data_IF_661218181230
#
_entry.id   IF_661218181230
#
_cell.length_a   1.000
_cell.length_b   1.000
_cell.length_c   1.000
_cell.angle_alpha   90.00
_cell.angle_beta   90.00
_cell.angle_gamma   90.00
#
_symmetry.space_group_name_H-M   'P 1'
#
loop_
_entity.id
_entity.type
_entity.pdbx_description
1 polymer ?
#
# COMPACT_ATOMS: atom_id res chain seq x y z
N UNK A 1 -16.63 -13.71 -37.78
CA UNK A 1 -17.68 -12.98 -36.38
C UNK A 1 -16.83 -13.85 -35.34
N UNK A 2 -16.01 -13.11 -34.62
CA UNK A 2 -15.57 -14.11 -33.33
C UNK A 2 -14.47 -13.55 -32.58
N UNK A 3 -15.52 -12.41 -31.49
CA UNK A 3 -14.53 -11.48 -30.18
C UNK A 3 -13.97 -12.92 -29.62
N UNK A 4 -13.05 -13.22 -29.70
CA UNK A 4 -12.07 -13.77 -28.41
C UNK A 4 -12.18 -12.83 -26.64
N UNK A 5 -12.97 -12.96 -26.15
CA UNK A 5 -12.57 -12.02 -24.84
C UNK A 5 -11.19 -12.17 -24.33
N UNK A 6 -10.05 -11.69 -23.54
CA UNK A 6 -8.70 -12.44 -23.27
C UNK A 6 -9.25 -11.58 -22.31
N UNK A 7 -9.03 -12.57 -20.79
CA UNK A 7 -9.26 -11.63 -19.88
C UNK A 7 -7.61 -11.60 -19.53
N UNK A 8 -7.10 -10.16 -19.51
CA UNK A 8 -6.18 -10.06 -18.83
C UNK A 8 -6.17 -10.00 -17.29
N UNK A 9 -5.33 -10.79 -16.59
CA UNK A 9 -5.31 -10.90 -15.22
C UNK A 9 -3.63 -9.97 -14.75
N UNK A 10 -4.37 -8.82 -14.79
CA UNK A 10 -2.77 -7.68 -14.62
C UNK A 10 -1.93 -8.47 -12.84
N UNK A 11 -1.05 -9.28 -12.77
CA UNK A 11 -0.41 -9.58 -10.95
C UNK A 11 0.77 -8.26 -11.14
N UNK A 12 0.01 -7.21 -10.96
CA UNK A 12 1.54 -6.32 -10.76
C UNK A 12 2.04 -6.30 -9.32
N UNK A 13 3.64 -6.89 -9.19
CA UNK A 13 4.24 -7.09 -8.00
C UNK A 13 4.88 -5.93 -7.54
N UNK A 14 4.48 -5.10 -6.81
CA UNK A 14 5.02 -3.73 -6.89
C UNK A 14 6.18 -3.89 -5.47
N UNK A 15 7.39 -3.90 -5.80
CA UNK A 15 8.24 -3.77 -4.96
C UNK A 15 8.69 -2.73 -4.35
N UNK A 16 8.52 -2.39 -2.90
CA UNK A 16 9.43 -1.19 -2.48
C UNK A 16 9.71 0.22 -2.35
N UNK A 17 9.06 1.41 -1.98
CA UNK A 17 9.04 2.24 -1.54
C UNK A 17 9.18 2.73 0.03
N UNK A 18 10.64 3.38 0.10
CA UNK A 18 11.95 3.14 1.27
C UNK A 18 10.49 4.21 2.52
N UNK A 19 9.96 4.08 3.67
CA UNK A 19 9.76 4.59 4.68
C UNK A 19 10.58 3.52 5.43
N UNK A 20 10.93 4.48 6.77
CA UNK A 20 11.82 4.12 8.05
C UNK A 20 10.69 2.70 8.07
N UNK A 21 11.58 1.67 8.60
CA UNK A 21 10.93 0.13 8.89
C UNK A 21 9.51 0.32 9.77
N UNK A 22 8.66 -0.10 8.03
CA UNK A 22 7.32 -1.28 8.44
C UNK A 22 7.34 -2.01 6.88
N UNK A 23 7.62 -3.22 7.25
CA UNK A 23 7.61 -3.88 6.19
C UNK A 23 5.94 -4.33 5.44
N UNK A 24 5.46 -3.04 5.67
CA UNK A 24 3.92 -3.13 5.08
C UNK A 24 4.27 -2.81 3.27
N UNK A 25 3.50 -3.81 2.82
CA UNK A 25 3.06 -3.49 0.92
C UNK A 25 2.47 -2.53 0.41
N UNK A 26 2.54 -2.05 -0.08
CA UNK A 26 1.50 -0.96 -0.51
C UNK A 26 1.45 -1.12 -2.18
N UNK A 27 -0.13 -0.43 -2.28
CA UNK A 27 -0.57 -0.40 -3.44
C UNK A 27 -1.51 0.70 -3.50
N UNK A 28 -1.64 1.56 -4.86
CA UNK A 28 -2.55 2.51 -5.20
C UNK A 28 -2.95 2.37 -6.31
N UNK A 29 -4.88 2.58 -5.92
CA UNK A 29 -5.60 2.06 -6.91
C UNK A 29 -6.46 2.60 -6.75
N UNK A 30 -6.93 3.95 -7.72
CA UNK A 30 -7.74 5.28 -8.02
C UNK A 30 -6.98 5.88 -7.58
N UNK A 31 -7.71 6.66 -6.21
CA UNK A 31 -7.59 7.48 -5.37
C UNK A 31 -7.49 7.23 -3.78
N UNK A 32 -6.57 5.88 -4.12
CA UNK A 32 -6.59 5.50 -2.61
C UNK A 32 -5.52 4.26 -2.51
N UNK A 33 -4.63 4.81 -1.79
CA UNK A 33 -3.25 4.06 -1.56
C UNK A 33 -3.98 3.11 -0.20
N UNK A 34 -3.51 1.42 -0.29
CA UNK A 34 -3.43 0.46 0.65
C UNK A 34 -1.89 0.19 1.02
N UNK A 35 -1.96 -0.09 2.52
CA UNK A 35 -1.21 -0.68 2.63
C UNK A 35 -0.80 -1.94 3.82
N UNK A 36 -0.42 -3.19 4.21
CA UNK A 36 -0.86 -3.82 4.64
C UNK A 36 0.73 -4.70 4.61
N UNK A 37 0.72 -4.89 6.46
CA UNK A 37 1.46 -5.33 6.82
C UNK A 37 1.54 -6.02 7.95
N UNK A 38 2.31 -6.06 9.13
CA UNK A 38 2.68 -6.62 10.52
C UNK A 38 2.36 -5.85 11.56
N UNK A 39 1.43 -5.90 12.79
CA UNK A 39 2.00 -4.91 13.81
C UNK A 39 3.27 -4.71 14.78
N UNK A 40 3.86 -6.32 15.01
CA UNK A 40 5.16 -6.80 15.30
C UNK A 40 5.98 -7.42 14.54
N UNK A 41 7.17 -6.45 13.97
CA UNK A 41 7.99 -7.46 12.88
C UNK A 41 9.04 -8.21 13.91
N UNK A 42 9.69 -9.23 13.52
CA UNK A 42 9.15 -10.17 11.63
C UNK A 42 7.77 -11.02 12.97
N UNK A 43 7.09 -11.61 12.27
CA UNK A 43 5.82 -11.76 13.11
C UNK A 43 6.28 -13.69 13.10
N UNK A 44 5.77 -13.96 14.60
CA UNK A 44 6.52 -15.31 14.53
C UNK A 44 5.18 -16.11 14.94
N UNK A 45 5.46 -17.53 14.62
CA UNK A 45 4.77 -18.47 14.73
C UNK A 45 4.35 -18.86 16.21
N UNK A 46 2.88 -19.00 16.92
CA UNK A 46 3.06 -19.57 18.46
C UNK A 46 2.89 -18.14 19.60
N UNK A 47 2.81 -16.38 18.55
CA UNK A 47 2.73 -15.46 19.09
C UNK A 47 1.74 -14.98 18.62
N UNK A 48 0.76 -14.47 19.32
CA UNK A 48 -0.60 -13.02 19.19
C UNK A 48 0.06 -11.92 18.24
N UNK A 49 -0.46 -11.61 17.18
CA UNK A 49 0.09 -10.10 16.03
C UNK A 49 -1.26 -9.80 15.78
N UNK A 50 -1.69 -8.84 14.79
CA UNK A 50 -2.50 -7.71 14.21
C UNK A 50 -1.63 -7.80 12.76
N UNK A 51 -2.71 -8.63 11.84
CA UNK A 51 -2.25 -7.74 10.47
C UNK A 51 -2.94 -6.03 10.66
N UNK A 52 -2.08 -5.49 9.81
CA UNK A 52 -2.17 -3.73 10.09
C UNK A 52 -2.61 -3.19 8.84
N UNK A 53 -3.65 -2.76 8.45
CA UNK A 53 -4.32 -2.53 7.25
C UNK A 53 -4.22 -0.99 7.59
N UNK A 54 -3.84 -0.26 6.44
CA UNK A 54 -3.80 1.52 5.90
C UNK A 54 -3.94 1.61 4.99
N UNK A 55 -5.62 2.59 4.74
CA UNK A 55 -6.37 3.46 3.73
C UNK A 55 -6.04 4.23 4.21
N UNK A 56 -6.02 5.40 2.96
CA UNK A 56 -5.01 6.54 2.74
C UNK A 56 -6.07 7.23 1.08
N UNK A 57 -5.77 8.24 1.16
CA UNK A 57 -5.98 8.88 -0.06
C UNK A 57 -4.58 9.31 -0.51
N UNK A 58 -4.79 8.53 -2.29
CA UNK A 58 -3.21 8.66 -2.31
C UNK A 58 -3.20 10.29 -3.03
N UNK A 59 -1.74 10.37 -3.13
CA UNK A 59 -1.38 12.05 -3.14
C UNK A 59 -1.35 12.18 -4.65
N UNK A 60 -0.53 12.98 -5.32
CA UNK A 60 -0.52 13.84 -6.64
C UNK A 60 0.93 12.82 -6.95
N UNK A 61 2.08 12.26 -5.88
CA UNK A 61 3.02 11.70 -5.70
C UNK A 61 2.96 10.55 -5.85
N UNK A 62 2.09 9.91 -5.54
CA UNK A 62 1.59 7.89 -5.46
C UNK A 62 1.18 7.63 -6.90
N UNK A 63 0.70 9.00 -7.55
CA UNK A 63 -0.39 8.42 -8.74
C UNK A 63 0.64 8.77 -9.74
N UNK A 64 1.71 9.27 -10.00
CA UNK A 64 3.21 9.48 -10.82
C UNK A 64 3.97 8.66 -10.51
N UNK A 65 4.06 7.59 -9.34
CA UNK A 65 4.87 6.28 -9.65
C UNK A 65 3.94 5.37 -10.42
N UNK A 66 2.98 5.62 -10.25
CA UNK A 66 2.23 4.22 -11.32
C UNK A 66 2.36 4.62 -12.55
N UNK A 67 2.32 5.92 -13.18
CA UNK A 67 2.36 5.66 -14.61
C UNK A 67 3.92 5.76 -15.25
N UNK A 68 5.24 6.54 -14.50
CA UNK A 68 6.52 6.58 -15.10
C UNK A 68 6.71 4.90 -15.32
N UNK A 69 6.36 4.14 -15.77
CA UNK A 69 6.88 2.53 -15.89
C UNK A 69 7.06 2.53 -17.77
N UNK A 70 6.86 3.83 -18.38
CA UNK A 70 6.86 3.60 -20.40
C UNK A 70 7.37 5.06 -20.26
N UNK A 71 8.33 5.42 -20.04
CA UNK A 71 9.56 6.30 -21.42
C UNK A 71 10.27 5.82 -21.18
N UNK A 72 11.47 5.31 -22.14
CA UNK A 72 12.93 5.07 -22.06
C UNK A 72 13.67 6.43 -22.86
N UNK A 73 14.91 6.65 -22.26
CA UNK A 73 15.68 7.45 -22.51
C UNK A 73 15.95 8.10 -23.79
N UNK A 74 16.20 9.18 -23.29
CA UNK A 74 17.23 10.18 -23.93
C UNK A 74 17.99 11.06 -23.09
N UNK A 75 19.24 11.24 -22.96
CA UNK A 75 20.11 11.60 -23.52
C UNK A 75 20.78 13.06 -22.69
N UNK A 76 21.80 12.97 -21.80
CA UNK A 76 22.64 13.88 -20.46
C UNK A 76 23.43 15.09 -21.76
N UNK A 77 23.25 16.39 -21.97
CA UNK A 77 24.13 16.88 -22.86
C UNK A 77 23.96 18.27 -22.68
N UNK A 78 24.62 19.11 -22.30
CA UNK A 78 25.16 20.57 -22.40
C UNK A 78 24.44 21.36 -21.05
N UNK A 79 25.80 22.27 -20.43
CA UNK A 79 26.47 23.15 -20.52
C UNK A 79 26.23 24.88 -20.58
N UNK A 80 26.94 25.58 -19.71
CA UNK A 80 26.63 26.79 -19.94
C UNK A 80 26.13 28.06 -19.17
N UNK A 81 26.21 28.60 -18.07
CA UNK A 81 26.73 30.20 -18.02
C UNK A 81 25.02 31.43 -17.51
N UNK A 82 25.19 31.69 -17.06
CA UNK A 82 24.98 33.52 -16.59
C UNK A 82 23.65 34.37 -16.87
N UNK A 83 23.18 34.66 -16.09
CA UNK A 83 22.76 36.11 -15.89
C UNK A 83 21.94 36.78 -16.98
N UNK A 84 21.02 37.65 -16.01
CA UNK A 84 19.64 38.12 -16.38
C UNK A 84 18.51 38.63 -15.71
N UNK A 85 18.35 39.96 -14.87
CA UNK A 85 17.59 40.10 -13.97
C UNK A 85 16.31 40.50 -14.72
N UNK A 86 15.18 40.16 -13.85
CA UNK A 86 13.95 40.60 -13.74
C UNK A 86 12.99 40.18 -13.04
N UNK A 87 12.52 40.61 -11.54
CA UNK A 87 11.54 40.44 -10.66
C UNK A 87 10.16 40.05 -11.22
N UNK A 88 9.74 38.83 -11.22
CA UNK A 88 8.17 38.70 -10.80
C UNK A 88 8.39 38.24 -9.25
N UNK A 89 7.55 38.69 -8.47
CA UNK A 89 6.84 38.38 -6.86
C UNK A 89 5.92 37.47 -7.74
N UNK A 90 6.03 36.26 -7.65
CA UNK A 90 5.12 35.37 -7.38
C UNK A 90 5.46 34.27 -6.57
N UNK A 91 5.22 34.11 -5.33
CA UNK A 91 5.20 33.25 -4.37
C UNK A 91 4.77 31.81 -4.82
N UNK A 92 5.35 31.41 -5.26
CA UNK A 92 5.32 29.92 -4.97
C UNK A 92 6.92 29.29 -4.27
N UNK A 93 6.23 29.41 -3.06
CA UNK A 93 6.38 28.60 -2.16
C UNK A 93 6.83 27.28 -2.10
N UNK A 94 8.22 27.11 -2.60
CA UNK A 94 8.34 25.31 -2.73
C UNK A 94 8.16 24.78 -1.01
N UNK A 95 7.08 24.19 -1.32
CA UNK A 95 6.42 23.83 -0.12
C UNK A 95 6.84 21.88 -0.78
N UNK A 96 8.00 21.62 -0.27
CA UNK A 96 8.59 20.49 -0.22
C UNK A 96 8.15 19.60 1.36
N UNK A 97 6.75 20.11 1.78
CA UNK A 97 5.94 19.54 2.59
C UNK A 97 5.43 18.14 2.17
N UNK A 98 6.17 17.16 2.70
CA UNK A 98 5.92 15.68 2.77
C UNK A 98 4.31 15.59 3.11
N UNK A 99 3.05 15.44 2.76
CA UNK A 99 2.10 15.83 2.79
C UNK A 99 1.64 14.90 3.27
N UNK A 100 1.23 14.17 4.63
CA UNK A 100 0.95 13.60 5.47
C UNK A 100 -0.37 12.75 4.71
N UNK A 101 -0.52 11.53 4.66
CA UNK A 101 -1.97 10.55 3.97
C UNK A 101 -2.90 10.93 4.85
N UNK A 102 -3.75 11.18 4.30
CA UNK A 102 -5.23 11.47 4.66
C UNK A 102 -5.69 9.92 4.36
N UNK A 103 -6.01 9.54 6.10
CA UNK A 103 -6.43 8.37 6.30
C UNK A 103 -8.11 8.52 6.08
N UNK A 104 -8.40 6.83 5.44
CA UNK A 104 -10.09 6.69 5.10
C UNK A 104 -10.73 6.05 6.55
N UNK A 105 -11.53 6.50 6.83
CA UNK A 105 -12.03 5.59 8.19
C UNK A 105 -13.25 5.30 8.24
N UNK A 106 -13.87 4.59 8.65
CA UNK A 106 -15.46 4.05 8.81
C UNK A 106 -15.64 2.66 8.00
N UNK A 107 -14.05 1.82 7.83
CA UNK A 107 -14.00 1.14 6.48
C UNK A 107 -13.78 -0.58 7.68
N UNK A 108 -14.23 -0.38 8.26
CA UNK A 108 -13.90 -2.12 9.65
C UNK A 108 -15.75 -2.71 9.44
N UNK A 109 -16.21 -1.68 8.72
CA UNK A 109 -17.81 -2.87 8.35
C UNK A 109 -18.17 -3.01 6.75
N UNK A 110 -17.14 -2.27 5.87
CA UNK A 110 -17.36 -2.19 4.71
C UNK A 110 -15.86 -2.97 3.88
N UNK A 111 -15.09 -3.52 4.69
CA UNK A 111 -13.90 -3.74 4.20
C UNK A 111 -13.82 -5.43 4.81
N UNK A 112 -13.83 -6.50 4.27
CA UNK A 112 -13.29 -7.73 4.61
C UNK A 112 -12.08 -7.96 4.38
N UNK A 113 -11.31 -8.65 5.38
CA UNK A 113 -9.86 -8.99 5.27
C UNK A 113 -9.79 -10.66 5.51
N UNK A 114 -9.15 -11.33 4.66
CA UNK A 114 -8.90 -12.82 5.32
C UNK A 114 -7.64 -12.89 4.92
N UNK A 115 -6.48 -13.17 5.62
CA UNK A 115 -5.45 -13.94 5.44
C UNK A 115 -5.53 -15.46 5.35
N UNK A 116 -4.65 -15.92 4.36
CA UNK A 116 -4.36 -17.57 4.14
C UNK A 116 -2.98 -17.97 4.44
N UNK A 117 -2.94 -18.67 5.16
CA UNK A 117 -1.72 -19.24 5.49
C UNK A 117 -1.74 -21.15 5.56
N UNK A 118 -0.38 -21.62 4.69
CA UNK A 118 -1.02 -23.01 4.39
C UNK A 118 -1.99 -23.65 3.70
N UNK A 119 -2.87 -22.73 3.12
CA UNK A 119 -4.20 -23.12 3.06
C UNK A 119 -5.13 -23.11 3.66
N UNK A 120 -4.86 -22.34 4.90
CA UNK A 120 -5.77 -22.32 5.66
C UNK A 120 -6.62 -20.57 5.67
N UNK A 121 -7.76 -20.27 5.27
CA UNK A 121 -8.07 -18.82 5.67
C UNK A 121 -8.64 -18.72 6.76
N UNK A 122 -8.57 -17.52 7.17
CA UNK A 122 -9.10 -17.12 8.25
C UNK A 122 -9.56 -15.68 8.28
N UNK A 123 -11.23 -15.34 8.75
CA UNK A 123 -11.36 -13.87 7.89
C UNK A 123 -10.62 -13.23 9.73
N UNK A 124 -10.37 -12.02 9.45
CA UNK A 124 -10.00 -11.04 10.57
C UNK A 124 -11.49 -9.78 10.78
N UNK A 125 -11.45 -9.92 11.86
CA UNK A 125 -12.28 -8.88 12.61
C UNK A 125 -11.42 -7.46 12.80
N UNK A 126 -11.53 -6.53 11.79
CA UNK A 126 -11.12 -5.22 11.37
C UNK A 126 -11.63 -4.36 12.67
N UNK A 127 -10.63 -3.51 13.53
CA UNK A 127 -10.58 -2.54 14.44
C UNK A 127 -9.70 -1.18 13.83
N UNK A 128 -10.15 -0.10 13.91
CA UNK A 128 -9.80 1.26 13.51
C UNK A 128 -9.17 1.57 14.99
N UNK A 129 -7.88 2.18 14.72
CA UNK A 129 -7.32 3.15 15.91
C UNK A 129 -7.74 4.26 15.62
N UNK A 130 -8.53 4.30 17.01
CA UNK A 130 -8.96 6.15 17.34
C UNK A 130 -7.81 7.29 16.94
N UNK A 131 -6.44 6.97 17.01
CA UNK A 131 -5.24 7.67 17.45
C UNK A 131 -4.65 7.60 15.79
N UNK A 132 -4.89 7.17 14.93
CA UNK A 132 -4.84 7.01 13.37
C UNK A 132 -5.73 6.36 12.31
N UNK A 133 -5.98 7.12 12.14
CA UNK A 133 -7.21 7.33 10.95
C UNK A 133 -7.17 6.67 9.74
N UNK A 134 -7.91 5.77 9.24
CA UNK A 134 -7.80 5.05 8.02
C UNK A 134 -6.38 3.94 7.97
N UNK A 135 -6.13 3.64 9.84
CA UNK A 135 -5.21 2.81 10.58
C UNK A 135 -6.52 1.20 11.18
N UNK A 136 -6.38 -0.04 10.19
CA UNK A 136 -7.05 -1.02 11.32
C UNK A 136 -6.32 -1.91 11.40
N UNK A 137 -6.61 -2.70 12.81
CA UNK A 137 -5.87 -3.99 12.87
C UNK A 137 -6.63 -5.44 12.65
N UNK A 138 -6.60 -6.27 12.40
CA UNK A 138 -7.09 -7.61 12.61
C UNK A 138 -6.66 -8.47 13.20
N UNK A 139 -6.82 -9.07 14.35
CA UNK A 139 -6.03 -10.06 15.16
C UNK A 139 -5.51 -11.19 14.67
N UNK A 140 -4.62 -11.81 14.83
CA UNK A 140 -4.13 -13.06 14.33
C UNK A 140 -3.05 -13.52 14.78
N UNK A 141 -3.53 -15.18 15.33
CA UNK A 141 -2.84 -15.72 15.84
C UNK A 141 -2.05 -17.06 15.00
N UNK A 142 -0.91 -16.74 14.18
CA UNK A 142 -0.39 -17.68 13.43
C UNK A 142 -0.09 -18.99 14.23
N UNK A 143 -0.09 -20.69 13.59
CA UNK A 143 0.05 -21.90 14.65
C UNK A 143 1.67 -21.96 14.07
N UNK A 144 1.65 -21.98 12.85
CA UNK A 144 2.90 -22.21 12.03
C UNK A 144 3.73 -20.88 11.18
N UNK A 145 5.00 -21.10 11.21
CA UNK A 145 5.65 -20.41 10.04
C UNK A 145 5.04 -20.50 8.58
N UNK A 146 5.12 -19.52 7.59
CA UNK A 146 4.54 -19.68 6.16
C UNK A 146 4.71 -18.30 5.54
N UNK A 147 4.64 -18.40 4.44
CA UNK A 147 4.03 -17.06 3.44
C UNK A 147 2.65 -16.78 3.73
N UNK A 148 2.49 -15.95 4.10
CA UNK A 148 0.95 -15.93 3.93
C UNK A 148 0.36 -14.60 2.91
N UNK A 149 -0.71 -15.01 2.56
CA UNK A 149 -1.48 -14.24 1.61
C UNK A 149 -2.38 -13.87 2.42
N UNK A 150 -2.42 -12.04 2.21
CA UNK A 150 -3.83 -11.17 2.83
C UNK A 150 -4.58 -11.01 2.01
N UNK A 151 -5.44 -11.07 1.62
CA UNK A 151 -7.21 -10.82 0.77
C UNK A 151 -7.88 -9.66 1.35
N UNK A 152 -8.12 -8.71 0.64
CA UNK A 152 -9.00 -7.61 0.97
C UNK A 152 -9.80 -7.37 0.26
N UNK A 153 -11.51 -7.23 0.51
CA UNK A 153 -12.43 -6.66 -0.41
C UNK A 153 -13.32 -6.29 0.32
N UNK A 154 -13.95 -5.20 -0.48
CA UNK A 154 -15.30 -4.35 -0.14
C UNK A 154 -15.16 -3.47 -0.80
N UNK A 155 -15.74 -2.10 -0.29
CA UNK A 155 -16.66 -0.89 -0.70
C UNK A 155 -16.00 0.18 -0.25
N UNK A 156 -15.57 1.48 -0.70
CA UNK A 156 -15.17 2.55 -0.72
C UNK A 156 -15.99 3.78 -1.44
N UNK A 157 -16.70 4.63 -1.11
CA UNK A 157 -17.26 5.58 -1.86
C UNK A 157 -17.90 4.86 -3.05
N UNK A 158 -18.68 3.91 -2.88
CA UNK A 158 -19.94 3.04 -4.17
C UNK A 158 -19.01 2.33 -5.13
N UNK A 159 -17.46 1.95 -4.71
CA UNK A 159 -16.71 1.31 -5.89
C UNK A 159 -16.22 0.05 -5.13
N UNK A 160 -16.46 -1.16 -5.56
CA UNK A 160 -15.71 -2.42 -4.99
C UNK A 160 -14.33 -2.12 -5.17
N UNK A 161 -13.47 -3.06 -4.38
CA UNK A 161 -12.00 -3.12 -4.50
C UNK A 161 -11.76 -4.79 -4.03
N UNK A 162 -10.91 -4.78 -5.06
CA UNK A 162 -10.30 -6.26 -4.38
C UNK A 162 -8.57 -6.45 -4.64
N UNK A 163 -7.79 -6.84 -3.50
CA UNK A 163 -6.67 -6.53 -3.72
C UNK A 163 -6.23 -7.86 -2.61
N UNK A 164 -4.99 -8.57 -3.28
CA UNK A 164 -4.23 -9.58 -2.66
C UNK A 164 -2.62 -8.45 -2.06
N UNK A 165 -2.08 -9.02 -0.92
CA UNK A 165 -1.12 -8.50 -1.01
C UNK A 165 -0.08 -9.69 0.18
N UNK A 166 0.79 -9.74 0.12
CA UNK A 166 1.64 -10.87 0.33
C UNK A 166 3.15 -10.00 1.41
N UNK A 167 2.31 -10.10 2.93
CA UNK A 167 3.00 -9.43 3.86
C UNK A 167 4.53 -10.11 4.42
N UNK A 168 5.48 -10.27 5.20
CA UNK A 168 6.45 -11.09 5.76
C UNK A 168 6.19 -12.32 5.98
N UNK A 169 6.91 -13.30 5.54
CA UNK A 169 7.15 -13.87 6.24
C UNK A 169 6.61 -14.56 7.74
N UNK A 170 5.86 -15.47 7.80
CA UNK A 170 5.85 -15.79 9.47
C UNK A 170 6.91 -16.85 9.78
N UNK A 171 7.49 -16.54 10.13
CA UNK A 171 9.26 -17.01 10.82
C UNK A 171 9.04 -18.21 12.33
N UNK A 172 9.26 -19.20 12.57
CA UNK A 172 9.49 -20.29 13.60
C UNK A 172 10.46 -19.07 14.62
N UNK A 173 10.42 -19.55 15.96
CA UNK A 173 10.56 -18.72 16.96
C UNK A 173 12.26 -17.86 16.63
N UNK A 174 12.68 -16.86 17.09
CA UNK A 174 14.03 -16.24 16.61
C UNK A 174 14.77 -17.49 17.80
N UNK A 175 15.30 -18.08 17.11
CA UNK A 175 16.51 -19.04 18.60
C UNK A 175 17.67 -17.63 18.85
#
# INVERSE_FOLDING_TARGET
>A
MNKKLGILVAVVLSVGLLGNAYAHKSQVIDNYKFEVGWDKEPPIAGKSNNVVVMVSKASGTDKKMTKEGNVKKSTLDADATKQGTKKYKKSTQSMNAKIKPIGVTGLADTLEVDITLNGQKTFLNLAEDKKKPGTYYGEYYPQKEGYPIVHLYGEIDKKEYEITFHPEKIVSSVR
#
